data_IF_054713764670
#
_entry.id   IF_054713764670
#
_cell.length_a   1.000
_cell.length_b   1.000
_cell.length_c   1.000
_cell.angle_alpha   90.00
_cell.angle_beta   90.00
_cell.angle_gamma   90.00
#
_symmetry.space_group_name_H-M   'P 1'
#
loop_
_entity.id
_entity.type
_entity.pdbx_description
1 polymer ?
#
# COMPACT_ATOMS: atom_id res chain seq x y z
N UNK A 1 -29.49 51.47 -22.12
CA UNK A 1 -29.60 50.47 -21.45
C UNK A 1 -29.61 49.25 -21.20
N UNK A 2 -28.08 48.10 -21.79
CA UNK A 2 -27.21 48.40 -20.96
C UNK A 2 -26.16 47.94 -21.43
N UNK A 3 -25.00 48.20 -21.23
CA UNK A 3 -23.43 47.83 -21.47
C UNK A 3 -22.85 47.28 -20.33
N UNK A 4 -23.09 46.20 -19.41
CA UNK A 4 -22.53 45.77 -18.46
C UNK A 4 -21.19 45.06 -18.81
N UNK A 5 -19.78 45.66 -18.93
CA UNK A 5 -18.99 44.17 -19.04
C UNK A 5 -18.79 43.48 -18.61
N UNK A 6 -18.44 42.36 -18.70
CA UNK A 6 -18.17 41.22 -18.97
C UNK A 6 -16.27 41.62 -18.09
N UNK A 7 -16.45 41.71 -16.98
CA UNK A 7 -15.03 41.65 -16.09
C UNK A 7 -13.97 40.41 -16.26
N UNK A 8 -13.31 40.66 -17.03
CA UNK A 8 -12.44 39.47 -17.73
C UNK A 8 -11.59 38.82 -16.08
N UNK A 9 -11.65 37.89 -16.10
CA UNK A 9 -11.25 37.39 -15.36
C UNK A 9 -9.96 36.83 -15.90
N UNK A 10 -9.06 37.73 -15.38
CA UNK A 10 -7.57 37.71 -15.58
C UNK A 10 -7.16 35.85 -15.10
N UNK A 11 -6.91 35.23 -16.25
CA UNK A 11 -6.33 34.03 -15.46
C UNK A 11 -5.02 34.11 -15.34
N UNK A 12 -4.32 34.27 -13.73
CA UNK A 12 -3.14 34.30 -13.45
C UNK A 12 -2.69 33.09 -14.32
N UNK A 13 -1.33 33.24 -15.50
CA UNK A 13 -0.76 33.01 -16.01
C UNK A 13 0.45 32.47 -15.13
N UNK A 14 0.46 31.36 -14.87
CA UNK A 14 1.34 30.52 -14.24
C UNK A 14 2.92 30.79 -15.29
N UNK A 15 3.64 32.36 -14.13
CA UNK A 15 4.47 32.88 -14.51
C UNK A 15 5.86 31.20 -14.25
N UNK A 16 6.33 31.19 -15.94
CA UNK A 16 7.38 30.24 -15.59
C UNK A 16 8.76 30.45 -14.85
N UNK A 17 8.97 29.48 -13.73
CA UNK A 17 9.72 29.71 -13.06
C UNK A 17 11.17 29.63 -13.74
N UNK A 18 11.83 30.83 -14.54
CA UNK A 18 12.79 30.67 -15.41
C UNK A 18 14.27 30.63 -15.08
N UNK A 19 14.38 30.24 -13.42
CA UNK A 19 15.57 29.95 -12.14
C UNK A 19 15.39 28.19 -11.92
N UNK A 20 14.85 27.36 -12.39
CA UNK A 20 14.33 26.38 -12.45
C UNK A 20 15.92 25.62 -13.48
N UNK A 21 16.42 24.84 -12.78
CA UNK A 21 17.55 24.03 -13.64
C UNK A 21 16.68 22.65 -14.18
N UNK A 22 15.94 23.18 -15.64
CA UNK A 22 15.52 22.79 -16.16
C UNK A 22 16.56 21.39 -16.80
N UNK A 23 16.29 20.25 -16.72
CA UNK A 23 17.42 19.46 -16.99
C UNK A 23 18.22 17.75 -16.79
N UNK A 24 17.81 18.02 -15.29
CA UNK A 24 17.53 16.58 -14.54
C UNK A 24 16.59 15.66 -14.90
N UNK A 25 16.66 14.90 -15.72
CA UNK A 25 15.25 13.81 -15.85
C UNK A 25 15.19 13.77 -14.31
N UNK A 26 13.83 13.64 -13.44
CA UNK A 26 13.89 12.47 -12.25
C UNK A 26 14.15 11.16 -12.84
N UNK A 27 14.99 10.88 -12.44
CA UNK A 27 15.94 9.35 -12.53
C UNK A 27 14.43 8.44 -12.91
N UNK A 28 14.40 7.72 -13.66
CA UNK A 28 13.48 6.65 -14.19
C UNK A 28 13.63 5.78 -12.91
N UNK A 29 14.47 5.95 -11.55
CA UNK A 29 13.78 5.23 -10.77
C UNK A 29 13.16 5.40 -9.75
N UNK A 30 12.77 6.91 -9.76
CA UNK A 30 12.08 7.64 -9.31
C UNK A 30 10.25 7.81 -9.22
N UNK A 31 10.57 7.37 -10.90
CA UNK A 31 8.96 7.37 -11.43
C UNK A 31 8.78 5.57 -10.98
N UNK A 32 9.82 4.76 -10.94
CA UNK A 32 9.61 3.33 -10.68
C UNK A 32 9.39 2.87 -9.73
N UNK A 33 9.68 3.85 -8.39
CA UNK A 33 10.05 3.25 -6.72
C UNK A 33 8.54 3.38 -6.11
N UNK A 34 7.62 4.19 -6.42
CA UNK A 34 6.36 4.03 -5.65
C UNK A 34 5.66 2.98 -6.60
N UNK A 35 6.01 2.36 -7.38
CA UNK A 35 5.24 0.87 -8.12
C UNK A 35 5.91 -0.13 -7.28
N UNK A 36 7.01 0.06 -7.46
CA UNK A 36 7.78 -1.27 -6.55
C UNK A 36 8.01 -1.18 -5.47
N UNK A 37 7.15 0.04 -4.76
CA UNK A 37 7.16 -0.08 -2.83
C UNK A 37 6.08 -0.98 -2.74
N UNK A 38 4.69 -0.43 -3.27
CA UNK A 38 3.51 -1.19 -3.51
C UNK A 38 3.55 -2.58 -3.27
N UNK A 39 4.35 -2.92 -4.65
CA UNK A 39 4.84 -4.71 -5.29
C UNK A 39 5.95 -5.01 -3.98
N UNK A 40 6.47 -4.61 -3.35
CA UNK A 40 7.50 -5.14 -2.44
C UNK A 40 6.26 -5.04 -1.47
N UNK A 41 5.70 -4.44 -0.74
CA UNK A 41 4.85 -4.43 0.70
C UNK A 41 4.03 -5.86 0.55
N UNK A 42 3.64 -5.79 -0.56
CA UNK A 42 2.89 -7.30 -0.92
C UNK A 42 3.18 -8.57 -0.95
N UNK A 43 4.73 -8.64 -1.70
CA UNK A 43 5.28 -9.81 -1.36
C UNK A 43 5.45 -9.94 0.15
N UNK A 44 5.98 -8.59 0.46
CA UNK A 44 6.33 -9.26 2.51
C UNK A 44 5.30 -10.08 2.92
N UNK A 45 3.94 -9.37 2.97
CA UNK A 45 2.92 -9.37 3.66
C UNK A 45 2.65 -11.34 2.93
N UNK A 46 2.47 -11.39 1.55
CA UNK A 46 2.65 -12.85 0.68
C UNK A 46 3.22 -14.21 1.75
N UNK A 47 4.98 -13.32 1.84
CA UNK A 47 5.61 -14.60 2.89
C UNK A 47 5.64 -14.20 4.12
N UNK A 48 5.29 -13.34 4.59
CA UNK A 48 5.30 -13.56 6.43
C UNK A 48 3.40 -14.77 6.11
N UNK A 49 2.60 -14.64 5.31
CA UNK A 49 1.64 -15.47 5.56
C UNK A 49 1.92 -16.86 5.34
N UNK A 50 2.89 -17.05 4.18
CA UNK A 50 3.24 -18.35 4.40
C UNK A 50 3.99 -18.81 4.94
N UNK A 51 4.83 -18.26 5.79
CA UNK A 51 5.36 -18.49 7.07
C UNK A 51 4.19 -18.69 8.06
N UNK A 52 3.75 -18.22 8.56
CA UNK A 52 2.35 -17.94 9.48
C UNK A 52 1.20 -19.63 9.32
N UNK A 53 1.31 -19.64 7.74
CA UNK A 53 0.97 -20.95 7.17
C UNK A 53 1.77 -22.33 7.56
N UNK A 54 2.65 -22.00 7.49
CA UNK A 54 3.72 -23.68 8.09
C UNK A 54 3.60 -23.54 9.93
N UNK A 55 3.59 -22.00 10.41
CA UNK A 55 3.27 -22.55 11.93
C UNK A 55 2.02 -23.43 11.77
N UNK A 56 0.81 -22.52 11.50
CA UNK A 56 -0.41 -23.49 12.00
C UNK A 56 -0.19 -24.56 11.66
N UNK A 57 0.28 -25.16 10.59
CA UNK A 57 0.77 -26.50 9.88
C UNK A 57 1.36 -27.29 10.28
N UNK A 58 1.50 -26.67 11.56
CA UNK A 58 3.16 -27.46 12.53
C UNK A 58 2.31 -29.11 13.37
N UNK A 59 2.55 -29.53 13.92
CA UNK A 59 2.45 -30.77 14.63
C UNK A 59 2.11 -30.24 15.89
N UNK A 60 3.06 -29.25 16.56
CA UNK A 60 3.25 -28.45 17.72
C UNK A 60 1.65 -27.88 18.04
N UNK A 61 1.33 -27.23 17.02
CA UNK A 61 -0.01 -25.90 16.71
C UNK A 61 -1.10 -27.27 16.67
N UNK A 62 -1.19 -28.22 15.94
CA UNK A 62 -2.38 -29.05 15.70
C UNK A 62 -2.32 -30.01 16.78
N UNK A 63 -1.20 -30.56 17.39
CA UNK A 63 -1.20 -31.06 19.05
C UNK A 63 -2.05 -30.91 19.70
N UNK A 64 -1.52 -29.27 20.14
CA UNK A 64 -2.02 -28.08 20.95
C UNK A 64 -4.03 -28.06 21.17
N UNK A 65 -4.01 -28.18 19.66
CA UNK A 65 -5.35 -27.94 19.52
C UNK A 65 -6.10 -29.22 19.61
N UNK A 66 -6.05 -30.09 19.24
CA UNK A 66 -6.41 -31.85 19.25
C UNK A 66 -6.37 -31.79 21.08
N UNK A 67 -5.64 -31.48 21.73
CA UNK A 67 -5.44 -31.70 22.77
C UNK A 67 -6.76 -30.72 23.80
N UNK A 68 -6.68 -29.52 23.18
CA UNK A 68 -8.13 -28.88 23.44
C UNK A 68 -9.42 -29.36 23.47
N UNK A 69 -9.33 -29.87 22.12
CA UNK A 69 -11.09 -30.17 21.75
C UNK A 69 -11.05 -31.61 22.24
N UNK A 70 -10.00 -32.73 22.60
CA UNK A 70 -10.56 -34.19 23.21
C UNK A 70 -10.50 -33.79 24.78
N UNK A 71 -9.86 -32.60 25.04
CA UNK A 71 -10.48 -32.66 26.70
C UNK A 71 -12.06 -32.57 26.78
N UNK A 72 -12.16 -30.85 25.56
CA UNK A 72 -13.31 -30.31 26.02
C UNK A 72 -14.38 -31.85 25.84
N UNK A 73 -14.16 -32.58 24.63
CA UNK A 73 -15.31 -33.94 24.77
C UNK A 73 -15.37 -34.53 25.56
N UNK A 74 -14.37 -34.98 26.41
CA UNK A 74 -14.38 -35.92 27.52
C UNK A 74 -15.03 -35.21 28.66
N UNK A 75 -14.96 -34.26 28.94
CA UNK A 75 -15.62 -33.42 29.59
C UNK A 75 -17.17 -33.20 29.42
N UNK A 76 -17.94 -33.39 28.38
CA UNK A 76 -19.23 -33.42 27.79
C UNK A 76 -19.86 -34.53 27.88
N UNK A 77 -18.95 -35.47 27.80
CA UNK A 77 -19.32 -37.14 27.92
C UNK A 77 -19.66 -37.94 29.39
#
# INVERSE_FOLDING_TARGET
MTKHLRRGRRIPLHEPDRNRPDGAPASAGEVGMTTAEYAVGTMAAVAFAVALLGVVRSDAVTSALTGIITTALSAAS
#
